data_IF_247534778925
#
_entry.id   IF_247534778925
#
_cell.length_a   1.000
_cell.length_b   1.000
_cell.length_c   1.000
_cell.angle_alpha   90.00
_cell.angle_beta   90.00
_cell.angle_gamma   90.00
#
_symmetry.space_group_name_H-M   'P 1'
#
loop_
_entity.id
_entity.type
_entity.pdbx_description
1 polymer ?
#
# COMPACT_ATOMS: atom_id res chain seq x y z
N UNK A 1 -9.74 18.04 8.16
CA UNK A 1 -10.13 19.10 6.85
C UNK A 1 -10.94 18.15 5.85
N UNK A 2 -12.27 17.95 5.74
CA UNK A 2 -12.72 17.12 4.58
C UNK A 2 -13.13 17.89 3.78
N UNK A 3 -12.60 17.84 2.34
CA UNK A 3 -12.84 19.09 0.99
C UNK A 3 -12.87 17.97 -0.44
N UNK A 4 -13.48 18.79 -1.05
CA UNK A 4 -14.63 18.17 -2.13
C UNK A 4 -12.64 18.04 -3.14
N UNK A 5 -12.57 16.94 -4.27
CA UNK A 5 -11.84 17.01 -4.83
C UNK A 5 -11.10 18.04 -5.70
N UNK A 6 -12.64 18.38 -6.28
CA UNK A 6 -12.22 19.55 -7.22
C UNK A 6 -11.98 21.23 -6.74
N UNK A 7 -11.59 20.85 -5.43
CA UNK A 7 -10.94 22.44 -4.69
C UNK A 7 -9.40 22.11 -4.22
N UNK A 8 -8.64 20.89 -5.29
CA UNK A 8 -7.11 20.70 -4.37
C UNK A 8 -6.77 21.43 -4.77
N UNK A 9 -6.78 22.55 -5.91
CA UNK A 9 -5.77 23.49 -5.95
C UNK A 9 -5.88 24.84 -4.98
N UNK A 10 -6.89 24.87 -4.71
CA UNK A 10 -7.34 26.34 -3.92
C UNK A 10 -6.74 25.70 -2.53
N UNK A 11 -7.16 24.46 -2.01
CA UNK A 11 -6.73 24.01 -0.79
C UNK A 11 -5.21 23.57 -0.83
N UNK A 12 -5.00 23.52 -1.55
CA UNK A 12 -3.25 23.00 -1.67
C UNK A 12 -2.31 24.11 -1.72
N UNK A 13 -2.79 25.59 -2.36
CA UNK A 13 -2.26 26.96 -2.21
C UNK A 13 -2.27 27.41 -0.93
N UNK A 14 -3.13 27.62 0.01
CA UNK A 14 -3.45 27.77 1.19
C UNK A 14 -2.57 26.33 2.22
N UNK A 15 -2.37 25.62 2.32
CA UNK A 15 -1.62 24.27 2.83
C UNK A 15 -0.43 24.28 2.45
N UNK A 16 0.29 24.74 1.14
CA UNK A 16 1.46 23.89 0.44
C UNK A 16 1.76 22.92 1.27
N UNK A 17 1.27 21.72 0.71
CA UNK A 17 1.60 20.19 1.28
C UNK A 17 2.37 20.19 -0.57
N UNK A 18 3.42 19.19 0.02
CA UNK A 18 4.32 18.68 -1.52
C UNK A 18 4.33 17.14 -1.45
N UNK A 19 3.49 16.55 -0.53
CA UNK A 19 3.19 15.40 -0.67
C UNK A 19 1.84 14.67 -0.62
N UNK A 20 1.59 13.87 -1.47
CA UNK A 20 0.33 13.32 -1.58
C UNK A 20 0.28 11.75 -1.48
N UNK A 21 -1.29 11.44 -1.12
CA UNK A 21 -1.31 9.78 -1.10
C UNK A 21 -3.09 9.57 -1.98
N UNK A 22 -2.54 8.49 -2.71
CA UNK A 22 -3.93 8.12 -3.82
C UNK A 22 -4.13 6.97 -3.16
N UNK A 23 -5.22 6.69 -2.72
CA UNK A 23 -6.18 5.36 -1.76
C UNK A 23 -7.11 5.00 -2.51
N UNK A 24 -7.68 5.84 -3.54
CA UNK A 24 -8.97 5.89 -4.67
C UNK A 24 -8.56 4.49 -5.79
N UNK A 25 -9.72 4.17 -6.71
CA UNK A 25 -9.90 2.69 -7.13
C UNK A 25 -8.85 2.93 -8.70
N UNK A 26 -8.34 2.29 -9.47
CA UNK A 26 -8.06 1.98 -10.48
C UNK A 26 -7.88 3.09 -11.61
N UNK A 27 -8.95 2.74 -11.47
CA UNK A 27 -9.65 4.20 -12.93
C UNK A 27 -9.86 5.65 -12.86
N UNK A 28 -10.16 6.28 -11.14
CA UNK A 28 -9.83 7.17 -10.81
C UNK A 28 -8.13 7.94 -11.16
N UNK A 29 -7.25 6.99 -10.33
CA UNK A 29 -5.94 7.54 -9.65
C UNK A 29 -5.46 7.93 -10.98
N UNK A 30 -5.11 7.95 -11.58
CA UNK A 30 -4.59 8.71 -12.89
C UNK A 30 -4.90 10.01 -12.93
N UNK A 31 -6.26 10.41 -12.85
CA UNK A 31 -6.77 11.57 -12.65
C UNK A 31 -6.69 12.70 -11.18
N UNK A 32 -6.77 11.82 -10.27
CA UNK A 32 -6.35 12.56 -9.05
C UNK A 32 -4.75 12.47 -9.06
N UNK A 33 -3.67 11.70 -9.98
CA UNK A 33 -2.61 12.42 -9.82
C UNK A 33 -2.11 12.99 -10.43
N UNK A 34 -2.73 13.57 -11.37
CA UNK A 34 -2.45 14.40 -12.29
C UNK A 34 -3.13 15.91 -11.71
N UNK A 35 -4.68 15.65 -11.25
CA UNK A 35 -4.70 16.87 -9.91
C UNK A 35 -3.84 17.42 -9.04
N UNK A 36 -3.26 16.41 -8.12
CA UNK A 36 -2.28 16.61 -7.84
C UNK A 36 -0.93 17.22 -7.74
N UNK A 37 -0.14 16.80 -9.03
CA UNK A 37 0.68 17.45 -9.88
C UNK A 37 0.35 18.98 -10.24
N UNK A 38 -0.56 18.86 -10.79
CA UNK A 38 -0.84 20.74 -10.93
C UNK A 38 -1.39 21.43 -10.04
N UNK A 39 -1.45 20.87 -8.40
CA UNK A 39 -1.55 21.26 -7.42
C UNK A 39 -0.13 22.16 -6.69
N UNK A 40 0.95 21.12 -7.40
CA UNK A 40 2.34 21.45 -7.03
C UNK A 40 2.85 20.55 -6.32
N UNK A 41 2.07 19.20 -5.88
CA UNK A 41 2.88 18.34 -5.28
C UNK A 41 3.45 17.62 -5.91
N UNK A 42 4.97 17.08 -5.14
CA UNK A 42 6.27 16.68 -5.87
C UNK A 42 6.19 15.40 -5.40
N UNK A 43 5.25 14.95 -4.58
CA UNK A 43 5.65 13.38 -4.09
C UNK A 43 4.59 12.98 -4.29
N UNK A 44 4.31 11.49 -4.54
CA UNK A 44 2.68 10.55 -4.52
C UNK A 44 3.25 9.21 -3.89
N UNK A 45 2.74 9.02 -2.92
CA UNK A 45 2.38 7.56 -2.41
C UNK A 45 0.65 7.07 -3.13
N UNK A 46 1.34 6.12 -3.64
CA UNK A 46 0.38 5.40 -4.57
C UNK A 46 -0.02 4.14 -4.21
N UNK A 47 -1.24 3.66 -3.20
CA UNK A 47 -2.16 2.59 -3.05
C UNK A 47 -2.96 2.65 -4.29
N UNK A 48 -3.18 3.00 -5.16
CA UNK A 48 -3.97 2.37 -6.40
C UNK A 48 -3.55 0.97 -7.06
N UNK A 49 -3.95 0.26 -7.58
CA UNK A 49 -3.75 -0.90 -7.93
C UNK A 49 -3.68 -0.88 -9.36
N UNK A 50 -2.77 0.51 -9.67
CA UNK A 50 -2.78 1.09 -10.86
C UNK A 50 -1.17 1.35 -10.94
N UNK A 51 -0.50 1.48 -12.03
CA UNK A 51 1.11 2.48 -12.95
C UNK A 51 0.28 4.14 -13.22
N UNK A 52 0.80 5.18 -12.23
CA UNK A 52 0.77 6.40 -12.34
C UNK A 52 1.12 6.74 -13.82
N UNK A 53 1.40 7.76 -14.37
CA UNK A 53 2.08 8.36 -15.40
C UNK A 53 2.38 9.87 -15.03
N UNK A 54 3.29 10.43 -14.46
CA UNK A 54 3.49 11.89 -13.76
C UNK A 54 5.19 12.07 -14.62
N UNK A 55 4.59 13.65 -14.47
CA UNK A 55 5.75 13.99 -15.10
C UNK A 55 7.21 14.03 -14.19
N UNK A 56 8.48 14.03 -15.18
CA UNK A 56 9.57 13.41 -14.38
C UNK A 56 10.39 14.19 -12.87
N UNK A 57 9.61 15.64 -12.64
CA UNK A 57 9.81 16.35 -11.34
C UNK A 57 8.94 15.70 -10.22
N UNK A 58 8.15 14.59 -10.86
CA UNK A 58 7.51 14.12 -9.27
C UNK A 58 7.61 12.84 -9.31
N UNK A 59 8.33 12.15 -7.81
CA UNK A 59 8.53 11.31 -7.55
C UNK A 59 7.37 10.46 -6.88
N UNK A 60 7.20 8.91 -7.73
CA UNK A 60 5.84 8.00 -7.35
C UNK A 60 6.13 6.72 -6.16
N UNK A 61 5.81 6.93 -5.14
CA UNK A 61 6.23 5.11 -4.46
C UNK A 61 4.43 4.45 -4.51
N UNK A 62 5.08 3.32 -5.17
CA UNK A 62 3.84 2.12 -5.21
C UNK A 62 3.89 1.47 -4.11
N UNK A 63 2.79 1.33 -3.31
CA UNK A 63 2.90 0.79 -2.07
C UNK A 63 1.70 -0.37 -2.08
N UNK A 64 1.71 -1.66 -2.08
CA UNK A 64 1.16 -3.26 -1.60
C UNK A 64 0.76 -3.51 -0.13
N UNK A 65 0.14 -2.97 0.00
CA UNK A 65 -0.20 -3.42 1.85
C UNK A 65 -0.24 -4.83 1.91
N UNK A 66 -1.39 -5.51 0.70
CA UNK A 66 -1.60 -6.87 0.29
C UNK A 66 -0.04 -8.08 0.93
N UNK A 67 0.85 -7.23 -0.26
CA UNK A 67 2.08 -8.37 -0.20
C UNK A 67 2.87 -8.13 1.03
N UNK A 68 2.87 -7.09 1.39
CA UNK A 68 3.18 -6.82 2.80
C UNK A 68 3.10 -7.52 3.85
N UNK A 69 1.39 -7.78 4.00
CA UNK A 69 0.62 -8.83 4.85
C UNK A 69 0.58 -10.02 4.46
N UNK A 70 0.84 -10.64 3.64
CA UNK A 70 1.28 -11.69 3.22
C UNK A 70 2.40 -12.41 3.39
N UNK A 71 3.50 -11.19 2.91
CA UNK A 71 4.92 -11.71 3.87
C UNK A 71 5.13 -11.96 5.29
N UNK A 72 3.82 -10.85 6.06
CA UNK A 72 3.79 -11.15 7.36
C UNK A 72 3.23 -12.12 7.85
N UNK A 73 2.22 -12.79 7.01
CA UNK A 73 1.38 -13.87 7.48
C UNK A 73 2.44 -15.27 6.69
N UNK A 74 3.04 -15.29 6.00
CA UNK A 74 4.24 -16.58 6.14
C UNK A 74 5.16 -16.78 7.33
N UNK A 75 5.38 -15.79 7.66
CA UNK A 75 6.55 -15.71 8.52
C UNK A 75 5.73 -16.24 10.02
N UNK A 76 4.50 -15.45 10.13
CA UNK A 76 3.84 -15.79 11.51
C UNK A 76 3.61 -17.39 11.63
N UNK A 77 2.96 -17.61 10.27
CA UNK A 77 3.25 -19.14 9.54
C UNK A 77 4.05 -20.20 10.35
N UNK A 78 5.13 -19.89 10.03
CA UNK A 78 6.67 -20.86 10.04
C UNK A 78 6.60 -20.85 11.67
N UNK A 79 6.66 -19.14 12.66
CA UNK A 79 6.89 -19.47 13.71
C UNK A 79 6.12 -20.44 14.41
N UNK A 80 4.43 -20.67 13.93
CA UNK A 80 3.63 -21.66 14.37
C UNK A 80 3.66 -23.24 13.95
N UNK A 81 4.12 -23.45 12.85
CA UNK A 81 4.36 -24.37 12.09
C UNK A 81 5.65 -25.52 13.15
N UNK A 82 6.41 -24.91 13.77
CA UNK A 82 7.49 -25.71 14.32
C UNK A 82 7.30 -26.70 15.44
N UNK A 83 5.41 -26.74 16.14
CA UNK A 83 4.66 -27.55 17.56
C UNK A 83 4.04 -29.05 16.47
N UNK A 84 3.86 -29.14 15.33
CA UNK A 84 3.03 -30.29 14.37
C UNK A 84 4.02 -31.34 14.46
N UNK A 85 5.65 -31.54 13.95
CA UNK A 85 6.19 -32.76 13.40
C UNK A 85 6.56 -33.00 14.60
N UNK A 86 6.52 -33.10 15.80
CA UNK A 86 7.18 -33.32 16.84
C UNK A 86 6.39 -34.65 17.98
N UNK A 87 4.96 -33.96 18.00
CA UNK A 87 4.20 -34.80 17.97
C UNK A 87 3.60 -36.39 17.39
N UNK A 88 4.24 -36.38 15.93
CA UNK A 88 3.72 -37.85 15.26
C UNK A 88 4.39 -38.51 15.56
N UNK A 89 5.26 -38.82 16.15
CA UNK A 89 6.58 -40.31 15.94
C UNK A 89 6.73 -41.38 17.59
N UNK A 90 5.58 -40.88 18.76
CA UNK A 90 5.55 -41.54 19.94
C UNK A 90 4.40 -42.43 19.85
N UNK A 91 3.80 -42.48 19.09
CA UNK A 91 2.11 -43.40 18.94
C UNK A 91 2.30 -44.57 18.15
N UNK A 92 3.64 -44.74 17.34
CA UNK A 92 4.20 -45.87 16.53
C UNK A 92 4.76 -47.28 17.38
N UNK A 93 5.08 -46.63 18.66
CA UNK A 93 6.23 -47.55 19.66
C UNK A 93 5.59 -48.76 20.79
N UNK A 94 4.45 -48.32 21.26
CA UNK A 94 3.86 -48.96 22.10
C UNK A 94 3.08 -50.36 21.59
N UNK A 95 3.40 -51.00 20.50
CA UNK A 95 2.66 -52.52 20.37
C UNK A 95 3.71 -53.22 20.39
N UNK A 96 4.53 -53.58 21.30
CA UNK A 96 5.19 -54.68 21.58
C UNK A 96 5.55 -54.79 23.16
#
# INVERSE_FOLDING_TARGET
>A
IIEDIARIKEVNAEIGARLGIIAVPAHAAQEVADLLVEAGVTGILNFAPTILRVPPHVHVRNVSIVQELAVLSYHVAEETGERDCRNGREVARSVR
#
